data_IF_102875947909
#
_entry.id   IF_102875947909
#
_cell.length_a   1.000
_cell.length_b   1.000
_cell.length_c   1.000
_cell.angle_alpha   90.00
_cell.angle_beta   90.00
_cell.angle_gamma   90.00
#
_symmetry.space_group_name_H-M   'P 1'
#
loop_
_entity.id
_entity.type
_entity.pdbx_description
1 polymer ?
#
# COMPACT_ATOMS: atom_id res chain seq x y z
N UNK A 1 -1.89 -73.79 -60.41
CA UNK A 1 -1.26 -72.22 -60.88
C UNK A 1 -2.05 -71.39 -59.55
N UNK A 2 -1.22 -71.41 -58.77
CA UNK A 2 -0.59 -70.02 -58.16
C UNK A 2 -1.58 -68.83 -58.20
N UNK A 3 -1.53 -68.49 -56.84
CA UNK A 3 -1.12 -67.36 -55.81
C UNK A 3 -1.16 -66.24 -56.19
N UNK A 4 -1.30 -65.46 -54.88
CA UNK A 4 -1.38 -64.13 -54.53
C UNK A 4 -2.20 -63.58 -54.06
N UNK A 5 -2.75 -63.25 -53.07
CA UNK A 5 -3.53 -61.95 -52.22
C UNK A 5 -4.05 -62.27 -51.08
N UNK A 6 -2.58 -62.15 -50.13
CA UNK A 6 -2.51 -61.91 -48.76
C UNK A 6 -1.93 -60.62 -48.56
N UNK A 7 -2.58 -59.37 -48.19
CA UNK A 7 -1.73 -58.64 -47.61
C UNK A 7 -3.24 -57.20 -47.82
N UNK A 8 -3.89 -57.14 -47.29
CA UNK A 8 -4.86 -56.16 -46.65
C UNK A 8 -5.83 -56.02 -45.85
N UNK A 9 -5.39 -56.47 -44.33
CA UNK A 9 -6.35 -56.45 -43.16
C UNK A 9 -5.06 -56.25 -41.93
N UNK A 10 -4.42 -54.99 -41.88
CA UNK A 10 -3.70 -54.30 -41.06
C UNK A 10 -3.64 -52.90 -41.03
N UNK A 11 -3.98 -52.20 -40.99
CA UNK A 11 -4.37 -50.61 -40.80
C UNK A 11 -5.38 -50.11 -40.53
N UNK A 12 -6.12 -50.31 -39.62
CA UNK A 12 -7.53 -49.34 -39.19
C UNK A 12 -7.56 -49.38 -37.09
N UNK A 13 -6.55 -49.85 -36.79
CA UNK A 13 -7.29 -49.77 -35.55
C UNK A 13 -5.55 -49.21 -34.61
N UNK A 14 -5.34 -47.66 -35.12
CA UNK A 14 -4.81 -47.06 -34.62
C UNK A 14 -4.40 -45.56 -34.50
N UNK A 15 -5.86 -44.95 -34.28
CA UNK A 15 -6.03 -43.97 -34.61
C UNK A 15 -7.41 -43.39 -33.84
N UNK A 16 -7.43 -44.12 -32.40
CA UNK A 16 -8.14 -43.73 -31.19
C UNK A 16 -7.74 -43.95 -30.09
N UNK A 17 -6.56 -42.88 -29.33
CA UNK A 17 -5.62 -42.60 -28.61
C UNK A 17 -5.87 -41.17 -28.89
N UNK A 18 -5.98 -40.42 -28.00
CA UNK A 18 -5.57 -39.31 -27.64
C UNK A 18 -6.58 -37.42 -27.95
N UNK A 19 -7.77 -37.75 -27.54
CA UNK A 19 -8.68 -36.88 -26.80
C UNK A 19 -8.59 -36.97 -25.89
N UNK A 20 -7.68 -36.59 -24.89
CA UNK A 20 -7.69 -35.76 -23.49
C UNK A 20 -8.07 -35.05 -23.43
N UNK A 21 -9.10 -34.42 -22.62
CA UNK A 21 -9.67 -32.85 -22.62
C UNK A 21 -8.45 -32.87 -21.62
N UNK A 22 -8.30 -31.37 -22.04
CA UNK A 22 -7.48 -31.22 -20.66
C UNK A 22 -8.72 -30.77 -19.58
N UNK A 23 -7.85 -31.65 -18.53
CA UNK A 23 -8.60 -31.56 -17.26
C UNK A 23 -8.98 -30.52 -16.70
N UNK A 24 -10.35 -29.55 -16.45
CA UNK A 24 -10.19 -28.62 -16.09
C UNK A 24 -9.57 -28.27 -14.72
N UNK A 25 -8.15 -28.07 -14.79
CA UNK A 25 -7.35 -27.42 -13.60
C UNK A 25 -8.18 -27.12 -12.64
N UNK A 26 -8.17 -28.16 -11.78
CA UNK A 26 -8.64 -28.05 -9.98
C UNK A 26 -8.39 -26.66 -9.56
N UNK A 27 -9.54 -25.71 -9.83
CA UNK A 27 -9.30 -24.33 -9.37
C UNK A 27 -8.82 -25.19 -7.65
N UNK A 28 -7.45 -24.12 -6.93
CA UNK A 28 -7.54 -24.27 -5.37
C UNK A 28 -8.35 -23.64 -4.68
N UNK A 29 -9.03 -24.46 -3.76
CA UNK A 29 -10.29 -24.04 -2.92
C UNK A 29 -10.52 -22.36 -2.88
N UNK A 30 -11.35 -21.62 -2.92
CA UNK A 30 -11.32 -20.03 -2.66
C UNK A 30 -11.03 -19.74 -1.62
N UNK A 31 -10.14 -19.13 -1.40
CA UNK A 31 -9.90 -18.47 0.18
C UNK A 31 -11.09 -17.46 0.58
N UNK A 32 -11.50 -16.94 1.63
CA UNK A 32 -12.36 -16.17 2.13
C UNK A 32 -11.86 -14.87 1.54
N UNK A 33 -10.51 -14.61 2.15
CA UNK A 33 -9.97 -13.35 1.63
C UNK A 33 -10.05 -12.96 -0.12
N UNK A 34 -10.30 -13.85 -0.76
CA UNK A 34 -10.45 -13.54 -2.34
C UNK A 34 -11.22 -13.08 -2.73
N UNK A 35 -12.51 -13.22 -2.29
CA UNK A 35 -13.87 -12.75 -1.95
C UNK A 35 -14.27 -11.62 -1.80
N UNK A 36 -13.47 -10.56 -0.50
CA UNK A 36 -13.18 -9.43 -0.62
C UNK A 36 -12.97 -8.23 -1.31
N UNK A 37 -13.63 -7.71 -1.99
CA UNK A 37 -13.48 -5.94 -2.72
C UNK A 37 -13.15 -5.16 -2.02
N UNK A 38 -12.17 -4.65 -1.70
CA UNK A 38 -11.81 -3.29 -1.10
C UNK A 38 -12.47 -2.45 -2.11
N UNK A 39 -12.73 -2.23 -3.11
CA UNK A 39 -13.34 -0.77 -3.68
C UNK A 39 -14.72 -0.83 -3.83
N UNK A 40 -15.42 -1.85 -3.28
CA UNK A 40 -17.27 -0.98 -2.55
C UNK A 40 -17.14 0.06 -2.27
N UNK A 41 -18.13 0.61 -2.56
CA UNK A 41 -18.29 2.14 -1.79
C UNK A 41 -17.45 3.39 -1.99
N UNK A 42 -16.68 2.99 -2.95
CA UNK A 42 -15.63 3.42 -3.23
C UNK A 42 -15.65 4.70 -4.47
N UNK A 43 -16.82 4.47 -5.02
CA UNK A 43 -17.08 6.01 -5.80
C UNK A 43 -17.98 6.73 -4.98
N UNK A 44 -17.52 7.87 -4.38
CA UNK A 44 -17.73 8.75 -3.57
C UNK A 44 -17.23 9.95 -3.81
N UNK A 45 -17.76 11.26 -3.64
CA UNK A 45 -17.74 12.25 -4.08
C UNK A 45 -17.79 12.96 -2.62
N UNK A 46 -18.40 14.51 -2.84
CA UNK A 46 -18.69 15.51 -2.45
C UNK A 46 -20.22 15.99 -2.33
N UNK A 47 -20.28 15.34 -3.32
CA UNK A 47 -22.42 15.61 -4.13
C UNK A 47 -22.81 14.19 -4.08
N UNK A 48 -22.02 13.05 -4.25
CA UNK A 48 -23.01 11.62 -4.11
C UNK A 48 -21.99 11.05 -3.35
N UNK A 49 -22.45 10.13 -2.73
CA UNK A 49 -22.13 9.14 -1.40
C UNK A 49 -22.65 8.01 -1.77
N UNK A 50 -21.67 7.24 -2.17
CA UNK A 50 -21.91 5.66 -2.65
C UNK A 50 -21.52 4.40 -1.72
N UNK A 51 -20.97 5.40 -0.33
CA UNK A 51 -20.87 3.96 0.58
C UNK A 51 -19.45 4.81 1.25
N UNK A 52 -18.87 6.11 0.69
CA UNK A 52 -17.54 6.58 1.70
C UNK A 52 -16.43 6.07 2.34
N UNK A 53 -15.76 5.01 1.20
CA UNK A 53 -14.98 4.03 1.36
C UNK A 53 -13.99 4.47 0.38
N UNK A 54 -12.86 3.47 0.73
CA UNK A 54 -11.57 3.19 0.26
C UNK A 54 -11.10 1.78 0.00
N UNK A 55 -9.58 1.61 -0.63
CA UNK A 55 -9.48 0.44 -0.81
C UNK A 55 -8.33 0.58 0.34
N UNK A 56 -8.79 -0.23 1.62
CA UNK A 56 -8.07 0.14 2.60
C UNK A 56 -7.01 -1.02 2.53
N UNK A 57 -5.88 -1.19 2.71
CA UNK A 57 -4.80 -2.08 2.97
C UNK A 57 -4.36 -2.43 4.11
N UNK A 58 -4.97 -3.17 4.87
CA UNK A 58 -4.28 -3.42 6.47
C UNK A 58 -4.73 -4.69 7.14
N UNK A 59 -4.42 -4.79 8.38
CA UNK A 59 -4.67 -5.94 8.96
C UNK A 59 -5.77 -6.16 9.65
N UNK A 60 -6.86 -6.92 10.36
CA UNK A 60 -7.71 -6.79 10.75
C UNK A 60 -7.18 -6.02 12.20
N UNK A 61 -8.48 -4.97 12.26
CA UNK A 61 -8.05 -4.15 14.01
C UNK A 61 -6.57 -3.53 14.00
N UNK A 62 -5.95 -3.37 12.62
CA UNK A 62 -4.74 -2.83 12.43
C UNK A 62 -4.41 -1.20 13.45
N UNK A 63 -3.95 -0.80 13.60
CA UNK A 63 -3.69 0.53 13.38
C UNK A 63 -3.02 1.36 12.29
N UNK A 64 -2.75 1.46 11.29
CA UNK A 64 -2.62 1.55 10.01
C UNK A 64 -3.29 1.00 9.26
N UNK A 65 -3.71 1.64 8.08
CA UNK A 65 -4.18 1.53 6.60
C UNK A 65 -3.53 2.81 5.71
N UNK A 66 -3.57 1.39 4.44
CA UNK A 66 -2.65 2.12 3.41
C UNK A 66 -4.06 1.81 2.35
N UNK A 67 -3.76 3.04 1.60
CA UNK A 67 -4.41 3.71 0.31
C UNK A 67 -3.81 4.24 -0.82
N UNK A 68 -4.03 3.55 -1.97
CA UNK A 68 -4.02 4.78 -3.19
C UNK A 68 -4.64 6.43 -2.90
N UNK A 69 -3.84 7.22 -3.41
CA UNK A 69 -4.38 8.60 -2.83
C UNK A 69 -4.98 9.33 -4.59
N UNK A 70 -6.22 9.35 -4.91
CA UNK A 70 -6.63 9.85 -6.00
C UNK A 70 -6.99 11.37 -5.77
N UNK A 71 -7.39 11.67 -4.93
CA UNK A 71 -7.72 13.16 -4.50
C UNK A 71 -6.65 13.77 -3.67
N UNK A 72 -6.56 15.16 -3.76
CA UNK A 72 -5.40 15.89 -3.63
C UNK A 72 -5.49 16.23 -1.77
N UNK A 73 -4.37 16.30 -1.09
CA UNK A 73 -4.65 17.19 0.30
C UNK A 73 -5.50 17.58 1.35
N UNK A 74 -6.16 17.57 1.90
CA UNK A 74 -7.30 18.03 2.56
C UNK A 74 -8.73 17.76 2.12
N UNK A 75 -8.65 16.46 0.56
CA UNK A 75 -10.03 16.17 0.23
C UNK A 75 -10.47 15.38 1.25
N UNK A 76 -11.33 15.09 2.02
CA UNK A 76 -12.36 13.90 2.63
C UNK A 76 -11.55 12.63 2.00
N UNK A 77 -12.11 12.53 0.53
CA UNK A 77 -11.56 10.91 -0.22
C UNK A 77 -10.38 10.93 -0.28
N UNK A 78 -9.54 9.75 -0.15
CA UNK A 78 -8.04 9.57 0.02
C UNK A 78 -8.58 9.20 -1.31
N UNK A 79 -9.70 8.11 -1.81
CA UNK A 79 -9.16 7.48 -3.02
C UNK A 79 -10.90 7.52 -3.73
N UNK A 80 -11.14 8.04 -4.94
CA UNK A 80 -12.33 7.91 -5.54
C UNK A 80 -12.55 6.72 -7.18
N UNK A 81 -13.02 5.92 -7.52
CA UNK A 81 -13.13 5.09 -8.18
C UNK A 81 -13.25 5.99 -9.36
N UNK A 82 -14.01 6.39 -9.43
CA UNK A 82 -14.09 6.92 -11.05
C UNK A 82 -12.43 8.18 -11.25
N UNK A 83 -11.72 7.98 -10.38
CA UNK A 83 -10.74 9.13 -10.69
C UNK A 83 -9.39 7.79 -11.17
N UNK A 84 -8.48 8.80 -12.62
CA UNK A 84 -7.66 8.38 -12.69
C UNK A 84 -6.12 8.57 -12.84
N UNK A 85 -5.93 9.02 -11.88
CA UNK A 85 -4.23 9.48 -11.72
C UNK A 85 -4.44 9.32 -9.65
N UNK A 86 -3.35 8.70 -9.94
CA UNK A 86 -2.41 8.32 -8.17
C UNK A 86 -1.53 9.72 -7.84
N UNK A 87 -1.10 10.24 -6.83
CA UNK A 87 -0.74 10.90 -6.40
C UNK A 87 0.08 10.31 -5.11
N UNK A 88 -0.30 9.60 -4.43
CA UNK A 88 1.14 8.64 -3.56
C UNK A 88 -0.13 7.94 -2.68
N UNK A 89 1.13 6.75 -2.40
CA UNK A 89 0.21 5.74 -1.10
C UNK A 89 0.05 6.06 0.07
N UNK A 90 -1.29 6.32 0.88
CA UNK A 90 -1.06 7.04 1.86
C UNK A 90 -1.93 6.79 3.18
N UNK A 91 -1.26 6.80 4.08
CA UNK A 91 -0.85 6.55 5.52
C UNK A 91 -2.82 6.49 6.37
N UNK A 92 -3.41 6.03 6.64
CA UNK A 92 -5.06 6.35 6.71
C UNK A 92 -5.48 5.85 8.01
N UNK A 93 -6.33 6.21 9.02
CA UNK A 93 -6.70 5.29 10.27
C UNK A 93 -7.91 5.31 10.32
N UNK A 94 -9.04 5.76 9.59
CA UNK A 94 -10.42 6.05 9.71
C UNK A 94 -11.10 5.23 8.21
N UNK A 95 -12.00 4.32 8.46
CA UNK A 95 -12.57 2.79 7.44
C UNK A 95 -13.33 4.08 6.33
N UNK A 96 -13.60 5.40 7.09
CA UNK A 96 -14.34 6.06 5.80
C UNK A 96 -13.80 7.38 5.77
N UNK A 97 -13.80 8.41 4.95
CA UNK A 97 -13.48 9.61 4.57
C UNK A 97 -13.95 10.82 5.29
N UNK A 98 -15.34 10.49 5.77
CA UNK A 98 -16.69 11.10 6.18
C UNK A 98 -16.15 12.32 7.26
N UNK A 99 -15.47 11.79 8.23
CA UNK A 99 -15.19 12.41 9.25
C UNK A 99 -13.23 13.11 9.65
N UNK A 100 -13.02 13.64 8.13
CA UNK A 100 -11.56 12.89 7.70
C UNK A 100 -10.61 12.23 8.64
N UNK A 101 -9.26 12.53 8.57
CA UNK A 101 -8.36 11.19 8.98
C UNK A 101 -7.31 12.22 10.04
N UNK A 102 -6.63 11.83 10.39
CA UNK A 102 -5.37 12.33 11.13
C UNK A 102 -4.12 11.62 10.82
N UNK A 103 -3.47 11.96 11.17
CA UNK A 103 -1.90 11.94 11.33
C UNK A 103 -1.68 11.00 9.84
N UNK A 104 -2.03 11.71 8.91
CA UNK A 104 -1.64 11.11 7.44
C UNK A 104 0.08 11.69 7.10
N UNK A 105 0.00 10.94 6.19
CA UNK A 105 1.16 11.10 5.40
C UNK A 105 1.63 10.15 3.92
N UNK A 106 2.22 10.18 3.17
CA UNK A 106 2.14 9.80 1.70
C UNK A 106 3.25 9.49 1.58
N UNK A 107 3.48 8.45 0.49
CA UNK A 107 5.12 7.53 -0.49
C UNK A 107 4.66 7.65 -1.90
N UNK A 108 5.24 8.27 -2.84
CA UNK A 108 5.12 7.77 -3.94
C UNK A 108 6.11 8.06 -4.76
N UNK A 109 6.27 6.85 -5.32
CA UNK A 109 7.61 6.76 -6.59
C UNK A 109 7.48 6.72 -7.57
N UNK A 110 8.80 7.86 -8.29
CA UNK A 110 8.51 9.08 -9.15
C UNK A 110 9.82 8.80 -10.11
N UNK A 111 9.61 9.32 -11.33
CA UNK A 111 10.73 9.39 -12.45
C UNK A 111 10.46 10.82 -12.76
N UNK A 112 11.51 11.68 -12.76
CA UNK A 112 11.87 12.84 -13.18
C UNK A 112 12.27 13.58 -11.67
N UNK A 113 13.08 14.65 -11.50
CA UNK A 113 13.94 15.09 -10.98
C UNK A 113 12.70 16.11 -10.00
N UNK A 114 11.52 16.69 -10.87
CA UNK A 114 10.95 18.09 -10.31
C UNK A 114 9.29 17.39 -10.36
N UNK A 115 9.69 16.03 -9.55
CA UNK A 115 8.04 15.24 -9.22
C UNK A 115 8.22 15.60 -7.38
N UNK A 116 7.81 16.65 -6.93
CA UNK A 116 7.33 16.75 -5.78
C UNK A 116 5.99 17.27 -5.15
N UNK A 117 4.88 17.67 -5.78
CA UNK A 117 4.17 18.73 -5.64
C UNK A 117 3.32 17.90 -5.94
N UNK A 118 1.96 17.58 -5.58
CA UNK A 118 0.87 16.48 -5.91
C UNK A 118 0.57 16.49 -7.33
N UNK A 119 0.88 17.12 -7.76
CA UNK A 119 0.07 17.79 -9.00
C UNK A 119 1.01 16.78 -10.09
N UNK A 120 2.46 17.54 -10.08
CA UNK A 120 3.52 17.13 -10.82
C UNK A 120 3.94 15.27 -10.98
N UNK A 121 3.79 14.96 -9.39
CA UNK A 121 3.87 13.82 -9.24
C UNK A 121 2.96 12.52 -9.65
N UNK A 122 1.65 13.41 -9.80
CA UNK A 122 0.57 12.12 -10.05
C UNK A 122 0.79 11.63 -11.35
N UNK A 123 0.40 10.57 -11.36
CA UNK A 123 0.61 9.09 -12.13
C UNK A 123 -0.75 8.57 -12.60
N UNK A 124 -1.09 8.67 -13.99
CA UNK A 124 -2.55 7.76 -14.89
C UNK A 124 -2.11 6.28 -14.15
N UNK A 125 -3.33 5.58 -14.29
CA UNK A 125 -3.25 4.35 -14.28
C UNK A 125 -4.55 3.76 -14.46
N UNK A 126 -4.75 2.61 -14.21
CA UNK A 126 -5.80 1.85 -15.09
C UNK A 126 -6.46 0.59 -13.83
N UNK A 127 -7.61 0.68 -13.71
CA UNK A 127 -8.20 -0.42 -12.78
C UNK A 127 -8.03 -1.85 -13.52
N UNK A 128 -7.82 -2.46 -14.82
CA UNK A 128 -7.46 -3.22 -15.15
C UNK A 128 -5.75 -3.73 -14.69
N UNK A 129 -5.10 -2.82 -14.29
CA UNK A 129 -3.87 -2.96 -14.00
C UNK A 129 -3.72 -2.75 -12.89
N UNK A 130 -4.69 -2.56 -11.61
CA UNK A 130 -4.69 -2.44 -10.16
C UNK A 130 -5.68 -4.18 -9.33
N UNK A 131 -5.29 -4.21 -8.41
CA UNK A 131 -5.52 -5.40 -7.74
C UNK A 131 -5.37 -4.51 -5.82
N UNK A 132 -6.54 -4.83 -5.83
CA UNK A 132 -7.44 -4.16 -4.12
C UNK A 132 -7.45 -5.22 -3.41
N UNK A 133 -6.79 -6.03 -2.49
CA UNK A 133 -7.06 -6.70 -1.51
C UNK A 133 -6.52 -5.93 -0.20
N UNK A 134 -7.46 -6.76 1.02
CA UNK A 134 -7.38 -6.49 2.45
C UNK A 134 -5.50 -6.56 2.65
N UNK A 135 -5.17 -7.03 2.32
CA UNK A 135 -3.56 -7.85 2.33
C UNK A 135 -2.79 -7.35 1.44
N UNK A 136 -3.41 -6.60 0.63
CA UNK A 136 -2.17 -6.68 -0.74
C UNK A 136 -2.81 -5.54 -1.76
N UNK A 137 -2.24 -4.38 -2.00
CA UNK A 137 -2.20 -3.53 -3.29
C UNK A 137 -1.30 -3.94 -4.34
N UNK A 138 -1.51 -3.56 -5.25
CA UNK A 138 -0.69 -3.27 -6.80
C UNK A 138 -1.75 -2.36 -7.83
N UNK A 139 -0.16 -1.47 -8.52
CA UNK A 139 -0.75 -0.99 -9.24
C UNK A 139 -0.02 -0.87 -10.27
N UNK A 140 0.09 -0.16 -11.65
CA UNK A 140 1.13 0.28 -12.17
C UNK A 140 1.12 1.71 -12.45
N UNK A 141 1.84 2.24 -12.39
CA UNK A 141 1.68 4.27 -13.09
C UNK A 141 2.33 4.41 -13.66
N UNK A 142 1.60 4.70 -14.66
CA UNK A 142 1.82 4.53 -16.08
C UNK A 142 2.81 5.87 -16.87
N UNK A 143 3.04 7.00 -15.68
CA UNK A 143 3.75 8.20 -16.17
C UNK A 143 4.96 8.05 -15.81
N UNK A 144 5.27 7.16 -14.71
CA UNK A 144 6.62 7.02 -14.35
C UNK A 144 7.39 5.38 -14.77
N UNK A 145 6.42 4.70 -15.47
CA UNK A 145 6.70 3.53 -15.70
C UNK A 145 7.31 2.60 -14.43
N UNK A 146 6.39 2.91 -13.25
CA UNK A 146 6.99 2.36 -12.03
C UNK A 146 5.32 1.19 -11.80
N UNK A 147 6.11 -0.11 -11.33
CA UNK A 147 4.68 -0.62 -10.57
C UNK A 147 5.14 -0.89 -9.22
N UNK A 148 3.93 -0.15 -8.47
CA UNK A 148 3.48 -0.26 -7.07
C UNK A 148 3.26 -1.39 -6.36
N UNK A 149 3.78 -1.88 -4.84
CA UNK A 149 3.09 -3.12 -4.33
C UNK A 149 2.94 -2.62 -2.74
N UNK A 150 1.95 -2.76 -1.98
CA UNK A 150 1.45 -2.78 -0.83
C UNK A 150 1.13 -4.30 0.18
N UNK A 151 2.28 -4.15 1.49
CA UNK A 151 1.71 -5.28 1.87
C UNK A 151 1.78 -4.94 3.44
N UNK A 152 0.44 -4.98 4.29
CA UNK A 152 0.09 -4.32 5.82
C UNK A 152 0.62 -5.35 6.55
N UNK A 153 1.36 -4.69 8.16
CA UNK A 153 1.19 -5.60 9.41
C UNK A 153 0.01 -4.53 10.34
N UNK A 154 0.25 -4.52 11.52
CA UNK A 154 -0.34 -3.87 12.63
C UNK A 154 -0.12 -2.63 12.65
N UNK A 155 0.90 -2.03 12.17
CA UNK A 155 1.79 -0.60 12.56
C UNK A 155 2.36 -0.34 11.56
N UNK A 156 2.91 -1.04 10.68
CA UNK A 156 4.09 -0.88 9.61
C UNK A 156 3.48 -1.72 8.23
N UNK A 157 3.92 -1.16 7.42
CA UNK A 157 3.49 -2.11 5.99
C UNK A 157 4.94 -1.96 5.37
N UNK A 158 5.35 -3.07 3.81
CA UNK A 158 6.16 -2.98 3.17
C UNK A 158 5.38 -2.53 2.33
N UNK A 159 6.31 -1.85 1.69
CA UNK A 159 6.09 -1.19 0.03
C UNK A 159 6.91 -1.26 -1.04
N UNK A 160 7.10 -1.95 -2.33
CA UNK A 160 8.09 -2.31 -3.25
C UNK A 160 7.44 -1.51 -4.63
N UNK A 161 8.49 -1.13 -5.17
CA UNK A 161 8.63 -0.41 -6.17
C UNK A 161 9.51 -1.03 -6.92
N UNK A 162 9.02 -1.69 -8.37
CA UNK A 162 9.83 -2.14 -9.38
C UNK A 162 9.69 -0.98 -10.49
N UNK A 163 11.17 -0.36 -10.60
CA UNK A 163 11.50 0.88 -11.48
C UNK A 163 12.07 0.09 -13.03
N UNK A 164 11.67 1.43 -13.72
CA UNK A 164 12.21 0.89 -15.10
C UNK A 164 13.75 1.60 -14.50
N UNK A 165 14.63 1.44 -16.23
CA UNK A 165 16.06 1.93 -15.89
C UNK A 165 15.95 3.60 -15.96
N UNK A 166 16.81 4.58 -15.25
CA UNK A 166 16.31 5.75 -15.01
C UNK A 166 17.79 5.96 -14.42
N UNK A 167 18.07 7.59 -13.86
CA UNK A 167 19.01 7.64 -13.19
C UNK A 167 18.37 8.75 -11.88
N UNK A 168 17.20 9.22 -12.70
CA UNK A 168 16.22 10.09 -12.06
C UNK A 168 15.11 9.49 -11.08
N UNK A 169 15.36 8.27 -11.34
CA UNK A 169 14.31 7.22 -10.24
C UNK A 169 14.21 7.60 -8.24
N UNK A 170 13.19 7.64 -8.21
CA UNK A 170 12.98 8.53 -6.41
C UNK A 170 11.77 7.99 -6.18
N UNK A 171 11.75 8.44 -4.55
CA UNK A 171 9.97 8.28 -3.75
C UNK A 171 10.39 9.57 -3.15
N UNK A 172 9.21 9.82 -2.74
CA UNK A 172 8.64 11.57 -2.51
C UNK A 172 7.74 10.99 -0.94
N UNK A 173 8.49 11.25 -0.25
CA UNK A 173 7.54 11.21 1.20
C UNK A 173 6.74 12.64 1.50
N UNK A 174 5.85 12.86 1.90
CA UNK A 174 4.81 13.96 1.82
C UNK A 174 4.24 13.93 3.50
N UNK A 175 4.62 14.73 4.24
CA UNK A 175 4.01 14.71 5.68
C UNK A 175 2.93 15.31 5.34
N UNK A 176 2.64 16.16 4.66
CA UNK A 176 1.12 17.13 4.73
C UNK A 176 1.29 18.51 5.53
N UNK A 177 0.16 19.37 5.49
CA UNK A 177 0.22 20.28 6.06
C UNK A 177 -0.77 19.98 7.44
N UNK A 178 -0.81 20.71 8.56
CA UNK A 178 -0.34 22.12 8.30
C UNK A 178 0.84 22.36 9.68
N UNK A 179 1.23 21.16 9.58
CA UNK A 179 2.88 21.23 10.39
C UNK A 179 3.36 20.35 10.61
N UNK A 180 4.73 20.11 9.65
CA UNK A 180 5.64 18.47 9.24
C UNK A 180 7.03 18.99 9.90
N UNK A 181 7.57 17.62 10.15
CA UNK A 181 9.04 17.91 9.75
C UNK A 181 9.54 16.12 9.39
N UNK A 182 9.86 15.92 8.49
CA UNK A 182 11.16 15.29 7.82
C UNK A 182 12.43 15.62 7.99
N UNK A 183 13.00 14.35 8.53
CA UNK A 183 14.77 14.05 8.14
C UNK A 183 15.56 13.00 7.61
N UNK A 184 16.70 12.84 7.27
CA UNK A 184 17.49 11.78 7.18
C UNK A 184 18.02 11.61 8.61
N UNK A 185 18.25 10.15 8.79
CA UNK A 185 18.70 9.67 9.70
C UNK A 185 19.95 9.11 9.42
N UNK A 186 20.09 8.11 8.29
CA UNK A 186 21.28 7.53 7.58
C UNK A 186 20.77 7.11 6.16
N UNK A 187 21.54 6.66 5.46
CA UNK A 187 21.63 6.44 3.65
C UNK A 187 20.07 5.87 3.41
N UNK A 188 19.73 5.21 4.64
CA UNK A 188 18.79 4.45 4.20
C UNK A 188 17.53 4.81 4.51
N UNK A 189 17.36 5.25 5.71
CA UNK A 189 16.40 5.73 6.80
C UNK A 189 15.70 7.19 6.66
N UNK A 190 14.20 7.58 6.50
CA UNK A 190 13.84 8.73 6.48
C UNK A 190 12.83 8.89 8.01
N UNK A 191 13.33 9.64 8.67
CA UNK A 191 12.07 9.86 9.90
C UNK A 191 11.54 11.37 9.61
N UNK A 192 10.18 11.33 10.45
CA UNK A 192 9.56 12.95 10.51
C UNK A 192 8.18 11.93 11.29
N UNK A 193 7.57 13.41 11.52
CA UNK A 193 6.26 14.04 11.67
C UNK A 193 4.93 14.59 11.06
N UNK A 194 4.17 14.13 11.46
CA UNK A 194 2.89 15.09 10.91
C UNK A 194 1.91 15.55 11.83
N UNK A 195 1.72 16.79 12.10
CA UNK A 195 -0.15 17.24 12.72
C UNK A 195 -1.16 17.03 12.26
N UNK A 196 -1.14 16.85 10.83
CA UNK A 196 -2.57 16.50 10.24
C UNK A 196 -3.34 16.29 10.99
N UNK A 197 -4.32 16.88 11.47
CA UNK A 197 -5.74 16.38 11.92
C UNK A 197 -6.65 17.43 11.27
N UNK A 198 -8.08 16.61 11.48
CA UNK A 198 -9.46 17.52 11.26
C UNK A 198 -10.10 18.31 12.34
N UNK A 199 -9.03 18.36 13.50
CA UNK A 199 -9.74 19.07 14.81
C UNK A 199 -10.03 17.94 16.14
N UNK A 200 -10.01 18.56 17.13
CA UNK A 200 -10.38 17.24 18.14
C UNK A 200 -9.12 16.75 18.78
N UNK A 201 -8.15 16.80 18.51
CA UNK A 201 -6.71 16.16 18.99
C UNK A 201 -6.28 17.49 19.93
N UNK A 202 -5.08 16.94 21.01
CA UNK A 202 -4.39 17.98 21.93
C UNK A 202 -3.18 18.98 20.56
N UNK A 203 -2.61 19.97 21.44
CA UNK A 203 -1.92 20.97 20.35
C UNK A 203 -0.80 20.01 20.66
N UNK A 204 -0.14 19.11 21.30
CA UNK A 204 1.15 18.35 21.26
C UNK A 204 0.71 16.77 20.35
N UNK A 205 -0.35 17.01 19.39
CA UNK A 205 -0.88 16.35 18.65
C UNK A 205 0.02 15.83 17.56
N UNK A 206 1.06 14.73 17.41
CA UNK A 206 1.88 14.10 16.18
C UNK A 206 2.01 12.28 15.74
N UNK A 207 1.94 12.70 14.62
CA UNK A 207 1.90 11.25 14.04
C UNK A 207 3.49 11.02 13.76
N UNK A 208 4.32 10.16 14.37
CA UNK A 208 5.73 10.14 14.23
C UNK A 208 5.89 9.07 13.32
N UNK A 209 6.27 9.03 12.15
CA UNK A 209 7.26 7.85 10.88
C UNK A 209 8.53 7.61 10.83
N UNK A 210 8.51 6.24 10.22
CA UNK A 210 9.69 6.17 10.04
C UNK A 210 9.80 5.18 8.86
N UNK A 211 11.10 5.74 8.00
CA UNK A 211 10.50 5.09 6.45
C UNK A 211 12.46 4.32 6.06
N UNK A 212 12.21 3.11 5.65
CA UNK A 212 13.53 2.66 5.47
C UNK A 212 13.64 1.94 4.56
N UNK A 213 14.68 2.28 3.65
CA UNK A 213 14.99 1.51 2.47
C UNK A 213 15.54 0.34 2.32
N UNK A 214 15.57 -0.55 1.27
CA UNK A 214 16.91 -1.89 1.61
C UNK A 214 17.71 -1.15 0.58
N UNK A 215 17.68 -0.11 -0.13
CA UNK A 215 18.69 -0.04 -0.92
C UNK A 215 18.63 1.64 -0.37
N UNK A 216 20.31 2.06 -0.47
CA UNK A 216 20.95 3.28 -0.01
C UNK A 216 20.31 4.44 -1.45
N UNK A 217 20.07 5.32 -0.68
CA UNK A 217 19.36 6.44 -1.36
C UNK A 217 20.73 7.30 -1.77
N UNK A 218 20.69 7.96 -3.50
CA UNK A 218 22.09 8.45 -3.38
C UNK A 218 22.62 9.90 -3.26
N UNK A 219 20.91 10.48 -3.03
CA UNK A 219 20.71 11.86 -2.81
C UNK A 219 19.41 11.87 -1.99
N UNK A 220 19.15 12.81 -1.26
CA UNK A 220 17.91 13.70 -0.77
C UNK A 220 17.82 14.81 -0.78
N UNK A 221 16.35 15.54 -0.74
CA UNK A 221 16.06 16.90 -1.38
C UNK A 221 14.73 16.78 -0.15
N UNK A 222 15.12 18.11 0.35
CA UNK A 222 14.19 18.33 1.61
C UNK A 222 13.80 19.99 1.58
N UNK A 223 12.42 19.82 1.31
CA UNK A 223 11.84 21.10 0.94
C UNK A 223 10.34 21.06 2.47
N UNK A 224 10.32 23.10 2.40
CA UNK A 224 9.22 23.08 3.31
C UNK A 224 7.64 23.73 2.00
N UNK A 225 6.84 23.44 2.10
CA UNK A 225 5.63 24.24 0.88
C UNK A 225 6.27 23.47 -0.44
N UNK A 226 6.30 22.21 -0.93
CA UNK A 226 6.16 21.94 -2.42
C UNK A 226 5.44 23.09 -3.32
N UNK A 227 5.94 23.63 -4.11
CA UNK A 227 5.42 24.66 -5.43
C UNK A 227 5.64 25.73 -5.59
N UNK A 228 6.21 26.01 -4.01
CA UNK A 228 7.40 27.77 -3.94
C UNK A 228 9.22 27.26 -4.47
N UNK A 229 8.87 26.26 -4.38
CA UNK A 229 10.62 25.60 -4.56
C UNK A 229 10.92 26.19 -5.80
N UNK A 230 12.67 26.08 -5.26
CA UNK A 230 13.53 26.72 -5.93
C UNK A 230 14.57 25.57 -5.87
N UNK A 231 14.87 24.97 -7.26
CA UNK A 231 15.89 23.71 -6.94
C UNK A 231 17.69 24.21 -6.27
N UNK A 232 17.62 23.33 -5.23
CA UNK A 232 18.58 24.17 -4.14
C UNK A 232 18.70 24.23 -3.13
N UNK A 233 17.34 24.11 -2.68
CA UNK A 233 17.53 24.84 -1.06
C UNK A 233 17.18 23.56 -0.27
N UNK A 234 18.67 22.69 0.30
CA UNK A 234 18.45 21.82 0.97
C UNK A 234 19.08 22.73 2.58
N UNK A 235 18.60 22.95 3.04
CA UNK A 235 18.61 23.61 4.78
C UNK A 235 19.63 21.88 5.32
N UNK A 236 21.02 22.69 5.47
CA UNK A 236 21.90 21.72 6.18
C UNK A 236 21.50 22.46 7.85
N UNK A 237 21.51 21.13 8.25
CA UNK A 237 21.32 21.78 10.06
C UNK A 237 22.82 22.13 10.53
N UNK A 238 23.11 22.75 11.54
CA UNK A 238 24.86 23.35 11.85
C UNK A 238 25.57 22.11 12.18
N UNK A 239 25.08 20.68 12.91
CA UNK A 239 25.18 19.11 13.41
C UNK A 239 25.37 18.50 11.72
N UNK A 240 25.18 19.02 10.90
CA UNK A 240 25.15 18.27 9.44
C UNK A 240 23.85 17.02 9.37
N UNK A 241 22.70 17.24 10.28
CA UNK A 241 22.06 16.50 9.77
C UNK A 241 21.53 17.06 9.13
N UNK A 242 20.47 16.10 8.27
CA UNK A 242 19.50 17.10 7.01
C UNK A 242 18.18 17.17 7.62
N UNK A 243 17.49 17.82 7.87
CA UNK A 243 16.37 18.60 8.25
C UNK A 243 15.36 19.19 7.89
N UNK A 244 13.86 18.84 7.36
CA UNK A 244 12.90 20.16 7.37
C UNK A 244 12.18 20.45 8.68
N UNK A 245 11.46 21.78 9.00
CA UNK A 245 10.39 21.69 9.94
C UNK A 245 9.61 22.54 9.01
N UNK A 246 8.56 22.86 9.07
CA UNK A 246 7.83 24.00 8.60
C UNK A 246 6.20 23.49 8.65
N UNK A 247 5.16 24.05 7.39
CA UNK A 247 4.03 24.08 7.25
C UNK A 247 3.65 22.71 6.84
N UNK A 248 4.53 22.57 5.79
CA UNK A 248 4.48 21.36 4.81
C UNK A 248 5.62 20.81 4.27
N UNK A 249 6.26 19.92 5.29
CA UNK A 249 7.38 18.81 4.29
C UNK A 249 7.92 17.91 4.04
N UNK A 250 8.66 18.17 3.01
CA UNK A 250 8.29 17.07 1.86
C UNK A 250 9.85 16.41 1.56
N UNK A 251 10.37 15.18 1.61
CA UNK A 251 11.22 14.64 0.90
C UNK A 251 11.30 14.14 -0.31
N UNK A 252 12.24 14.16 -0.90
CA UNK A 252 12.69 13.07 -1.95
C UNK A 252 14.00 12.53 -1.64
N UNK A 253 13.65 11.12 -1.80
CA UNK A 253 14.76 10.32 -2.27
C UNK A 253 15.52 9.74 -3.21
N UNK A 254 16.64 9.43 -3.80
CA UNK A 254 16.92 9.73 -5.39
C UNK A 254 17.41 7.78 -5.20
N UNK A 255 17.48 7.31 -6.04
CA UNK A 255 18.18 5.94 -6.53
C UNK A 255 18.19 5.90 -8.17
N UNK A 256 19.37 5.71 -8.80
CA UNK A 256 19.84 5.66 -10.22
C UNK A 256 19.34 3.79 -10.12
N UNK A 257 18.55 3.85 -10.60
CA UNK A 257 18.19 2.01 -11.30
C UNK A 257 18.39 1.81 -12.26
N UNK A 258 17.99 0.50 -12.27
CA UNK A 258 18.28 -0.72 -13.46
C UNK A 258 16.79 -1.28 -14.34
N UNK A 259 16.51 -1.78 -14.98
CA UNK A 259 15.23 -1.89 -15.54
C UNK A 259 14.99 -3.07 -15.07
N UNK A 260 13.97 -3.10 -14.20
CA UNK A 260 12.88 -4.04 -13.33
C UNK A 260 13.70 -4.27 -12.16
N UNK A 261 14.54 -2.81 -11.45
CA UNK A 261 14.60 -3.01 -10.40
C UNK A 261 13.76 -3.15 -9.11
N UNK A 262 13.77 -3.38 -8.30
CA UNK A 262 12.84 -3.40 -7.26
C UNK A 262 13.32 -2.49 -5.96
N UNK A 263 12.92 -1.59 -5.04
CA UNK A 263 13.28 -1.24 -4.32
C UNK A 263 11.92 -1.01 -3.50
N UNK A 264 12.58 -1.99 -2.16
CA UNK A 264 11.33 -1.68 -0.69
C UNK A 264 11.69 -0.89 -0.03
N UNK A 265 10.53 -0.08 0.74
CA UNK A 265 10.16 0.56 1.64
C UNK A 265 9.68 0.15 2.97
N UNK A 266 10.59 -0.26 3.81
CA UNK A 266 9.52 -0.24 5.14
C UNK A 266 9.12 0.65 5.68
N UNK A 267 7.80 0.68 6.16
CA UNK A 267 7.26 2.28 6.28
C UNK A 267 6.48 1.77 8.46
N UNK A 268 6.62 2.62 9.15
CA UNK A 268 5.64 2.32 10.18
C UNK A 268 5.52 3.67 10.81
N UNK A 269 4.74 3.95 12.10
CA UNK A 269 4.30 5.09 12.62
C UNK A 269 3.94 4.69 14.32
N UNK A 270 3.85 6.07 14.39
CA UNK A 270 3.44 6.05 16.12
C UNK A 270 3.14 7.45 16.42
N UNK A 271 1.94 7.06 17.43
CA UNK A 271 1.16 8.32 17.88
C UNK A 271 2.18 8.60 19.44
N UNK A 272 2.86 8.27 19.87
CA UNK A 272 3.82 7.85 21.06
C UNK A 272 5.02 9.05 21.13
N UNK A 273 5.89 8.13 19.98
CA UNK A 273 7.03 8.83 19.90
C UNK A 273 7.94 8.44 18.33
N UNK A 274 8.96 8.74 18.25
CA UNK A 274 9.77 8.23 16.77
C UNK A 274 10.21 7.32 17.41
N UNK A 275 10.97 6.54 18.35
CA UNK A 275 11.58 5.72 18.97
C UNK A 275 10.54 4.46 19.32
N UNK A 276 8.72 4.59 19.25
CA UNK A 276 8.24 4.09 19.44
C UNK A 276 8.05 3.66 18.11
N UNK A 277 8.04 4.86 16.59
CA UNK A 277 7.65 4.39 15.11
C UNK A 277 8.68 3.17 14.69
N UNK A 278 10.07 3.90 15.53
CA UNK A 278 11.19 2.52 14.67
C UNK A 278 11.12 1.15 15.39
N UNK A 279 10.69 1.16 16.57
CA UNK A 279 10.33 -0.14 17.63
C UNK A 279 9.11 -0.91 17.05
N UNK A 280 7.94 0.05 16.07
CA UNK A 280 6.75 -0.32 14.89
C UNK A 280 7.37 -1.44 13.91
N UNK A 281 8.58 -0.89 13.52
CA UNK A 281 9.16 -1.47 12.10
C UNK A 281 9.54 -2.71 12.52
N UNK A 282 9.95 -3.15 13.34
CA UNK A 282 10.34 -4.67 13.68
C UNK A 282 9.44 -5.78 13.56
N UNK A 283 8.01 -5.33 13.42
CA UNK A 283 7.43 -6.22 12.96
C UNK A 283 6.94 -7.18 11.61
N UNK A 284 8.15 -6.09 11.25
CA UNK A 284 8.51 -6.87 9.86
C UNK A 284 9.43 -7.39 9.88
N UNK A 285 10.59 -7.59 10.90
CA UNK A 285 11.31 -8.68 11.08
C UNK A 285 12.70 -8.66 9.64
N UNK A 286 12.46 -9.91 9.62
CA UNK A 286 13.59 -10.49 8.53
C UNK A 286 12.95 -10.83 7.44
N UNK A 287 11.28 -10.47 7.20
CA UNK A 287 10.80 -11.33 5.97
C UNK A 287 10.71 -9.89 5.32
N UNK A 288 10.66 -10.69 3.85
CA UNK A 288 10.89 -10.45 2.34
C UNK A 288 8.91 -10.11 2.51
N UNK A 289 9.29 -9.00 1.09
CA UNK A 289 7.42 -8.67 0.74
C UNK A 289 6.97 -10.03 0.63
N UNK A 290 7.25 -10.45 -0.28
CA UNK A 290 6.02 -11.95 -0.05
C UNK A 290 5.72 -12.63 0.80
N UNK A 291 6.89 -12.72 2.49
CA UNK A 291 6.56 -13.16 3.16
C UNK A 291 5.27 -12.20 4.24
N UNK A 292 5.66 -11.14 4.26
CA UNK A 292 4.99 -10.43 5.02
C UNK A 292 3.11 -9.96 4.49
N UNK A 293 3.52 -9.90 2.58
CA UNK A 293 1.95 -10.69 2.05
C UNK A 293 1.18 -11.78 2.24
N UNK A 294 2.21 -12.73 2.44
CA UNK A 294 1.19 -13.91 2.91
C UNK A 294 0.73 -14.52 4.74
N UNK A 295 1.52 -13.73 5.17
CA UNK A 295 1.18 -13.82 6.88
C UNK A 295 -0.24 -12.83 6.49
N UNK A 296 -0.15 -11.56 6.55
CA UNK A 296 -1.24 -10.25 6.07
C UNK A 296 -2.64 -11.49 4.96
N UNK A 297 -2.36 -12.08 4.22
CA UNK A 297 -3.51 -12.91 3.88
C UNK A 297 -4.11 -14.04 4.86
N UNK A 298 -2.92 -14.67 5.10
CA UNK A 298 -2.99 -15.73 6.79
C UNK A 298 -4.12 -14.85 7.85
N UNK A 299 -3.47 -13.84 7.82
CA UNK A 299 -4.47 -13.56 9.14
C UNK A 299 -5.81 -13.27 8.76
N UNK A 300 -6.00 -12.71 7.47
CA UNK A 300 -7.38 -12.19 6.77
C UNK A 300 -7.93 -13.22 6.64
N UNK A 301 -7.64 -14.53 6.48
CA UNK A 301 -8.18 -15.83 6.26
C UNK A 301 -8.49 -16.20 7.65
N UNK A 302 -7.69 -16.27 8.64
CA UNK A 302 -8.34 -16.44 9.95
C UNK A 302 -9.35 -15.72 10.47
N UNK A 303 -9.22 -14.63 10.47
CA UNK A 303 -10.94 -13.80 10.68
C UNK A 303 -11.61 -13.75 10.07
N UNK A 304 -11.58 -13.74 8.70
CA UNK A 304 -12.96 -14.05 7.72
C UNK A 304 -13.77 -15.17 7.88
N UNK A 305 -12.23 -16.53 8.22
CA UNK A 305 -12.75 -17.88 8.05
C UNK A 305 -13.68 -18.15 9.75
N UNK A 306 -14.06 -17.03 10.52
CA UNK A 306 -15.08 -17.41 11.41
C UNK A 306 -15.95 -17.99 11.36
N UNK A 307 -16.64 -17.28 10.45
CA UNK A 307 -18.43 -17.00 9.82
C UNK A 307 -17.88 -18.25 8.58
N UNK A 308 -18.25 -19.35 8.03
CA UNK A 308 -17.88 -20.35 7.20
C UNK A 308 -19.96 -20.07 6.72
N UNK A 309 -19.53 -19.84 5.16
CA UNK A 309 -20.75 -19.49 4.21
C UNK A 309 -20.96 -20.65 3.45
N UNK A 310 -21.69 -21.55 3.25
CA UNK A 310 -21.76 -22.88 2.27
C UNK A 310 -23.09 -22.48 1.49
N UNK A 311 -22.89 -22.85 -0.19
CA UNK A 311 -23.95 -22.14 -0.80
C UNK A 311 -24.06 -21.14 -1.36
N UNK A 312 -25.04 -20.51 -2.46
CA UNK A 312 -24.86 -19.58 -2.73
C UNK A 312 -24.19 -18.66 -3.86
N UNK A 313 -24.46 -17.56 -4.74
CA UNK A 313 -23.62 -17.47 -6.06
C UNK A 313 -22.50 -16.42 -5.31
N UNK A 314 -21.63 -16.62 -5.98
CA UNK A 314 -20.52 -16.37 -6.07
C UNK A 314 -20.52 -14.45 -5.41
N UNK A 315 -21.44 -14.08 -6.42
CA UNK A 315 -21.53 -12.42 -6.20
C UNK A 315 -22.29 -11.93 -4.61
N UNK A 316 -22.99 -13.44 -4.10
CA UNK A 316 -23.43 -13.20 -2.78
C UNK A 316 -22.34 -13.25 -1.62
N UNK A 317 -20.95 -14.31 -1.85
CA UNK A 317 -19.83 -14.39 -0.87
C UNK A 317 -19.32 -13.34 -1.24
N UNK A 318 -19.26 -12.75 -2.23
CA UNK A 318 -18.40 -11.56 -2.53
C UNK A 318 -18.86 -10.20 -1.48
N UNK A 319 -20.16 -10.26 -1.72
CA UNK A 319 -20.84 -9.52 -0.39
C UNK A 319 -20.46 -9.43 0.75
N UNK A 320 -20.89 -10.60 0.83
CA UNK A 320 -20.73 -11.12 2.33
C UNK A 320 -19.64 -10.80 3.02
N UNK A 321 -18.42 -11.60 2.52
CA UNK A 321 -17.10 -11.37 2.56
C UNK A 321 -16.06 -9.62 2.67
N UNK A 322 -16.71 -9.36 1.72
CA UNK A 322 -16.80 -7.57 1.85
C UNK A 322 -17.43 -6.73 2.99
N UNK A 323 -18.49 -7.43 3.45
CA UNK A 323 -18.97 -6.31 4.26
C UNK A 323 -18.40 -6.95 5.74
N UNK A 324 -18.06 -8.04 6.10
CA UNK A 324 -17.71 -9.01 6.94
C UNK A 324 -15.55 -8.02 7.45
N UNK A 325 -15.40 -8.16 6.26
CA UNK A 325 -13.99 -7.28 5.83
C UNK A 325 -14.05 -5.40 6.55
N UNK A 326 -15.13 -5.08 6.29
CA UNK A 326 -15.48 -3.98 6.66
C UNK A 326 -15.91 -3.78 7.91
N UNK A 327 -16.68 -4.64 8.76
CA UNK A 327 -16.95 -4.70 10.00
C UNK A 327 -15.94 -4.69 10.87
N UNK A 328 -14.58 -5.71 10.46
CA UNK A 328 -13.29 -6.05 11.68
C UNK A 328 -12.64 -4.80 10.94
N UNK A 329 -12.49 -3.58 10.07
CA UNK A 329 -11.23 -2.76 10.28
C UNK A 329 -11.56 -1.86 11.41
N UNK A 330 -12.31 -1.86 12.12
CA UNK A 330 -12.51 -0.97 13.57
C UNK A 330 -13.49 -1.82 14.47
N UNK A 331 -13.29 -1.26 15.99
CA UNK A 331 -11.78 -0.18 15.82
C UNK A 331 -10.54 -0.76 15.91
N UNK A 332 -9.81 0.52 15.69
CA UNK A 332 -8.51 0.50 15.93
C UNK A 332 -7.70 -0.30 16.90
N UNK A 333 -7.16 -0.83 17.15
CA UNK A 333 -5.71 -1.62 18.17
C UNK A 333 -4.89 -0.68 18.48
N UNK A 334 -4.96 0.89 19.11
CA UNK A 334 -4.06 1.87 18.58
C UNK A 334 -3.15 1.16 20.34
N UNK A 335 -3.81 -0.05 21.14
CA UNK A 335 -3.42 -0.06 22.59
C UNK A 335 -2.16 -1.56 22.44
N UNK A 336 -1.74 -1.88 21.05
CA UNK A 336 -0.84 -3.13 21.00
C UNK A 336 0.32 -2.70 21.05
N UNK A 337 0.56 -1.56 21.81
CA UNK A 337 2.03 -0.90 22.32
C UNK A 337 2.87 -2.17 23.27
N UNK A 338 3.33 -2.52 22.19
CA UNK A 338 4.68 -3.77 23.12
C UNK A 338 4.80 -3.89 25.01
N UNK A 339 4.13 -3.02 25.36
CA UNK A 339 4.46 -3.65 27.11
C UNK A 339 2.91 -4.44 26.70
N UNK A 340 2.94 -5.19 27.70
CA UNK A 340 1.77 -5.83 28.39
C UNK A 340 1.25 -5.15 29.59
N UNK A 341 0.57 -4.63 29.02
CA UNK A 341 -0.13 -3.20 30.83
C UNK A 341 -0.37 -4.75 31.57
N UNK A 342 0.42 -4.55 32.36
CA UNK A 342 0.20 -5.07 33.97
C UNK A 342 -0.81 -4.32 34.47
N UNK A 343 -2.16 -5.42 34.43
CA UNK A 343 -3.02 -4.59 35.15
C UNK A 343 -3.50 -4.32 36.26
N UNK A 344 -2.58 -3.65 37.04
CA UNK A 344 -2.91 -3.17 38.38
C UNK A 344 -4.35 -3.89 38.93
N UNK A 345 -4.64 -4.44 39.32
CA UNK A 345 -5.69 -4.84 40.25
C UNK A 345 -5.40 -3.99 41.30
N UNK A 346 -6.80 -3.22 41.11
CA UNK A 346 -7.02 -2.13 42.14
C UNK A 346 -7.79 -2.85 43.08
#
# INVERSE_FOLDING_TARGET
>A
MKSRNIFFAALCAAVLAGCSCPSAGQRSPQRPSDYVSTLVGSQSDFTLSTGNTYPAVALPWGMNFWTPQTGKMGDGWAYTYGAHRIRGFKQTHQPSPWINDYGQFALMPVRGNDKLDEESRASWYSHQAEVAKPYYYKVYLADHDIRAEIAPTERAAMMRFTFPESDESGVVIDAFDPGSQIGMLDARTIVGYTTRNSGGVPDNFRNYFVVRFDTPFTAVELTDAPGEYEPGSSLLYPDGSKSVTGGHAVAKVHFPTRRGQQVCASVASSFISPEQAVQNLRELGADDFETVKSKAQERWDEVLGRIEVEGGAEAQMRTFYSCLYRSVLFPLSLIHISEPTRLRRI
#
